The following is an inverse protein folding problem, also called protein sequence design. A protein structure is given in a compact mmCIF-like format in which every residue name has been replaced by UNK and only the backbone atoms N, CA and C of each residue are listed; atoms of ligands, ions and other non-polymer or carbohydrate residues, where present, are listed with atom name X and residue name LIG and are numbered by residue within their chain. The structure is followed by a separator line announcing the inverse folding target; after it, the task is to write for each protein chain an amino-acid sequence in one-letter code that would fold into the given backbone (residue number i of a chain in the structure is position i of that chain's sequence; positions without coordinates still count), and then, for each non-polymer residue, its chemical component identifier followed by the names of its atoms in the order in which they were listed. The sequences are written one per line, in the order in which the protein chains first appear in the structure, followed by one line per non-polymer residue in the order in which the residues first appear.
data_IF_882276818224
#
_entry.id   IF_882276818224
#
_cell.length_a   1.000
_cell.length_b   1.000
_cell.length_c   1.000
_cell.angle_alpha   90.00
_cell.angle_beta   90.00
_cell.angle_gamma   90.00
#
_symmetry.space_group_name_H-M   'P 1'
#
loop_
_entity.id
_entity.type
_entity.pdbx_description
1 polymer ?
#
# COMPACT_ATOMS: atom_id res chain seq x y z
N UNK A 1 42.94 -15.92 -46.06
CA UNK A 1 41.85 -16.42 -46.60
C UNK A 1 40.95 -17.42 -46.08
N UNK A 2 39.86 -16.97 -45.51
CA UNK A 2 38.78 -17.49 -44.78
C UNK A 2 38.24 -18.51 -45.49
N UNK A 3 38.18 -19.76 -45.10
CA UNK A 3 37.65 -20.90 -45.12
C UNK A 3 35.99 -21.23 -45.60
N UNK A 4 35.63 -21.48 -47.10
CA UNK A 4 34.54 -21.64 -47.59
C UNK A 4 33.51 -22.13 -46.09
N UNK A 5 33.75 -23.07 -45.16
CA UNK A 5 33.43 -23.53 -43.91
C UNK A 5 33.18 -22.93 -42.66
N UNK A 6 34.18 -21.68 -42.72
CA UNK A 6 33.88 -20.96 -41.56
C UNK A 6 32.70 -19.76 -41.88
N UNK A 7 32.63 -19.58 -43.44
CA UNK A 7 31.48 -18.65 -43.85
C UNK A 7 30.37 -19.64 -43.45
N UNK A 8 29.97 -20.64 -43.75
CA UNK A 8 28.73 -21.74 -43.85
C UNK A 8 28.21 -21.61 -42.21
N UNK A 9 29.42 -21.83 -41.36
CA UNK A 9 28.81 -21.49 -40.18
C UNK A 9 28.52 -20.00 -39.29
N UNK A 10 29.14 -19.23 -39.97
CA UNK A 10 28.45 -17.69 -39.01
C UNK A 10 27.22 -17.39 -40.06
N UNK A 11 27.31 -18.01 -41.36
CA UNK A 11 25.66 -17.87 -41.42
C UNK A 11 24.16 -19.00 -41.04
N UNK A 12 25.08 -19.61 -40.39
CA UNK A 12 23.58 -20.74 -40.03
C UNK A 12 23.80 -20.27 -38.47
N UNK A 13 24.59 -19.76 -38.10
CA UNK A 13 24.47 -19.13 -36.30
C UNK A 13 23.67 -17.32 -36.82
N UNK A 14 24.09 -16.73 -37.95
CA UNK A 14 22.84 -15.47 -37.56
C UNK A 14 21.74 -15.74 -38.09
N UNK A 15 21.29 -16.54 -38.67
CA UNK A 15 19.89 -17.25 -39.17
C UNK A 15 19.16 -17.67 -37.68
N UNK A 16 19.88 -18.96 -36.94
CA UNK A 16 19.30 -18.80 -35.66
C UNK A 16 19.04 -17.73 -34.60
N UNK A 17 20.49 -16.76 -34.71
CA UNK A 17 20.04 -15.55 -34.16
C UNK A 17 18.42 -14.72 -34.02
N UNK A 18 18.30 -14.69 -35.75
CA UNK A 18 16.97 -14.06 -35.99
C UNK A 18 16.15 -14.37 -35.65
N UNK A 19 15.92 -15.72 -35.13
CA UNK A 19 14.59 -16.92 -35.41
C UNK A 19 14.58 -16.07 -33.75
N UNK A 20 15.51 -16.43 -32.58
CA UNK A 20 14.97 -15.89 -31.57
C UNK A 20 14.41 -14.60 -31.48
N UNK A 21 14.99 -13.65 -32.28
CA UNK A 21 14.13 -12.64 -32.31
C UNK A 21 13.14 -11.47 -32.26
N UNK A 22 12.36 -12.98 -33.22
CA UNK A 22 10.95 -12.92 -33.32
C UNK A 22 9.98 -13.27 -32.64
N UNK A 23 10.86 -13.94 -31.29
CA UNK A 23 9.71 -14.27 -30.32
C UNK A 23 9.24 -13.60 -29.49
N UNK A 24 7.64 -13.26 -29.32
CA UNK A 24 6.98 -12.39 -28.64
C UNK A 24 7.64 -12.51 -27.14
N UNK A 25 8.01 -11.02 -27.06
CA UNK A 25 8.71 -10.42 -25.45
C UNK A 25 7.30 -10.12 -24.67
N UNK A 26 7.19 -11.48 -23.83
CA UNK A 26 5.96 -11.56 -23.38
C UNK A 26 6.93 -10.94 -21.90
N UNK A 27 5.93 -9.50 -21.63
CA UNK A 27 6.52 -8.67 -20.40
C UNK A 27 6.10 -9.49 -19.24
N UNK A 28 6.98 -10.49 -18.40
CA UNK A 28 6.84 -11.23 -17.45
C UNK A 28 6.77 -9.82 -16.77
N UNK A 29 5.59 -9.08 -16.43
CA UNK A 29 4.88 -8.35 -15.49
C UNK A 29 5.46 -9.22 -13.83
N UNK A 30 6.58 -8.45 -12.97
CA UNK A 30 6.85 -8.86 -12.14
C UNK A 30 5.34 -8.37 -11.20
N UNK A 31 4.59 -9.41 -10.95
CA UNK A 31 3.79 -9.03 -10.30
C UNK A 31 4.16 -9.25 -8.92
N UNK A 32 4.55 -7.90 -8.30
CA UNK A 32 4.60 -8.24 -6.99
C UNK A 32 3.14 -8.64 -6.05
N UNK A 33 2.91 -9.44 -6.05
CA UNK A 33 1.93 -10.44 -5.29
C UNK A 33 2.18 -9.19 -3.93
N UNK A 34 1.41 -8.18 -3.59
CA UNK A 34 1.47 -7.72 -1.95
C UNK A 34 0.62 -9.13 -2.05
N UNK A 35 1.04 -9.68 -0.47
CA UNK A 35 -0.29 -10.35 0.04
C UNK A 35 -1.31 -9.72 0.60
N UNK A 36 -2.44 -9.66 -0.37
CA UNK A 36 -3.76 -9.22 -0.01
C UNK A 36 -4.06 -9.73 1.18
N UNK A 37 -4.14 -9.13 2.40
CA UNK A 37 -4.36 -9.72 3.97
C UNK A 37 -5.86 -9.67 3.74
N UNK A 38 -6.59 -10.31 3.23
CA UNK A 38 -7.93 -10.76 3.43
C UNK A 38 -8.58 -11.11 4.45
N UNK A 39 -8.33 -10.30 5.23
CA UNK A 39 -9.42 -10.00 6.58
C UNK A 39 -10.77 -11.04 5.89
N UNK A 40 -10.82 -11.91 6.20
CA UNK A 40 -11.80 -12.80 6.12
C UNK A 40 -12.42 -12.42 7.46
N UNK A 41 -13.54 -12.17 7.58
CA UNK A 41 -14.57 -11.38 8.65
C UNK A 41 -15.05 -13.21 8.61
N UNK A 42 -15.13 -13.60 9.79
CA UNK A 42 -15.59 -14.95 10.35
C UNK A 42 -16.64 -14.81 10.06
N UNK A 43 -17.47 -14.07 9.78
CA UNK A 43 -19.13 -13.59 9.36
C UNK A 43 -19.45 -14.21 7.72
N UNK A 44 -18.48 -14.38 6.88
CA UNK A 44 -18.72 -15.46 5.91
C UNK A 44 -18.88 -16.53 5.47
N UNK A 45 -20.08 -17.11 5.47
CA UNK A 45 -20.76 -18.32 5.24
C UNK A 45 -21.25 -19.75 6.37
N UNK A 46 -21.89 -19.07 7.15
CA UNK A 46 -22.57 -20.09 7.34
C UNK A 46 -24.28 -19.21 7.28
N UNK A 47 -24.83 -19.74 6.20
CA UNK A 47 -26.63 -19.73 6.05
C UNK A 47 -27.21 -19.91 7.45
N UNK A 48 -27.61 -18.65 7.73
CA UNK A 48 -28.62 -18.07 9.06
C UNK A 48 -29.95 -18.71 8.40
N UNK A 49 -30.30 -19.54 8.00
CA UNK A 49 -31.75 -19.91 7.62
C UNK A 49 -32.71 -19.56 8.60
N UNK A 50 -33.64 -18.68 8.03
CA UNK A 50 -34.91 -17.99 8.75
C UNK A 50 -35.54 -19.19 8.14
N UNK A 51 -35.31 -20.50 8.18
CA UNK A 51 -36.54 -21.56 8.02
C UNK A 51 -37.15 -21.57 9.00
N UNK A 52 -38.66 -20.79 8.85
CA UNK A 52 -39.93 -20.71 9.68
C UNK A 52 -40.07 -22.12 9.56
N UNK A 53 -39.61 -23.21 10.90
CA UNK A 53 -40.03 -24.19 11.52
C UNK A 53 -40.60 -23.68 12.80
N UNK A 54 -42.35 -24.64 12.88
CA UNK A 54 -42.76 -24.78 13.91
C UNK A 54 -42.35 -25.48 15.35
N UNK A 55 -41.53 -25.06 16.48
CA UNK A 55 -41.08 -26.49 17.38
C UNK A 55 -40.57 -25.50 18.27
N UNK A 56 -41.21 -25.89 19.80
CA UNK A 56 -41.39 -25.70 20.95
C UNK A 56 -39.71 -24.63 21.69
N UNK A 57 -40.39 -24.07 22.70
CA UNK A 57 -39.23 -22.88 23.37
C UNK A 57 -38.26 -24.18 23.70
N UNK A 58 -36.96 -24.21 23.18
CA UNK A 58 -35.80 -24.31 24.43
C UNK A 58 -34.92 -23.12 24.17
N UNK A 59 -34.95 -22.84 26.10
CA UNK A 59 -33.72 -22.28 26.37
C UNK A 59 -32.69 -22.33 26.21
N UNK A 60 -32.08 -21.98 25.21
CA UNK A 60 -30.13 -22.33 24.60
C UNK A 60 -29.21 -21.13 24.78
N UNK A 61 -28.70 -21.41 26.58
CA UNK A 61 -28.01 -20.89 27.07
C UNK A 61 -26.82 -21.76 26.48
N UNK A 62 -26.02 -21.10 25.83
CA UNK A 62 -24.49 -22.02 25.33
C UNK A 62 -23.87 -21.57 26.34
N UNK A 63 -23.38 -22.55 27.68
CA UNK A 63 -22.32 -22.68 28.76
C UNK A 63 -21.51 -23.02 28.27
N UNK A 64 -20.29 -22.20 27.97
CA UNK A 64 -18.81 -22.64 27.89
C UNK A 64 -18.42 -23.21 28.88
N UNK A 65 -18.45 -24.18 29.80
CA UNK A 65 -17.77 -24.45 31.21
C UNK A 65 -16.21 -24.46 31.05
N UNK A 66 -15.88 -23.10 31.79
CA UNK A 66 -14.49 -22.77 32.08
C UNK A 66 -14.30 -23.54 33.73
N UNK A 67 -13.70 -24.55 33.87
CA UNK A 67 -13.26 -24.87 35.72
C UNK A 67 -12.71 -23.74 36.12
N UNK A 68 -12.72 -23.20 37.50
CA UNK A 68 -12.12 -22.24 38.50
C UNK A 68 -12.62 -20.72 38.08
N UNK A 69 -12.65 -20.36 39.36
CA UNK A 69 -12.45 -18.50 39.35
C UNK A 69 -12.93 -18.21 38.86
N UNK A 70 -14.36 -17.52 39.14
CA UNK A 70 -15.23 -16.27 38.40
C UNK A 70 -14.23 -15.17 38.10
N UNK A 71 -14.06 -14.99 36.74
CA UNK A 71 -14.39 -13.39 36.31
C UNK A 71 -15.10 -13.40 35.09
N UNK A 72 -16.02 -13.62 35.34
CA UNK A 72 -16.89 -12.80 33.90
C UNK A 72 -16.12 -12.20 33.13
N UNK A 73 -15.75 -12.48 32.00
CA UNK A 73 -14.70 -11.98 30.79
C UNK A 73 -16.09 -11.73 29.98
N UNK A 74 -16.64 -10.40 29.85
CA UNK A 74 -17.96 -9.66 29.09
C UNK A 74 -16.76 -9.50 27.81
N UNK A 75 -17.08 -10.54 26.77
CA UNK A 75 -16.62 -10.28 25.63
C UNK A 75 -17.43 -9.53 24.44
N UNK A 76 -17.13 -8.41 24.71
CA UNK A 76 -17.76 -7.34 23.51
C UNK A 76 -17.28 -7.14 22.28
N UNK A 77 -17.64 -7.52 20.96
CA UNK A 77 -17.56 -7.76 19.70
C UNK A 77 -17.94 -6.19 19.43
N UNK A 78 -17.03 -5.25 18.81
CA UNK A 78 -17.46 -3.96 18.13
C UNK A 78 -16.97 -3.95 16.51
N UNK A 79 -18.17 -3.79 15.73
CA UNK A 79 -17.91 -3.81 14.63
C UNK A 79 -17.00 -2.71 14.17
N UNK A 80 -16.62 -2.54 13.10
CA UNK A 80 -15.66 -1.38 12.26
C UNK A 80 -16.04 -1.71 11.02
N UNK A 81 -16.20 -0.89 10.28
CA UNK A 81 -16.31 -0.46 8.83
C UNK A 81 -15.18 0.83 8.73
N UNK A 82 -15.01 0.22 7.21
CA UNK A 82 -14.26 0.94 6.30
C UNK A 82 -14.98 2.40 6.29
N UNK A 83 -13.91 3.33 6.56
CA UNK A 83 -14.89 4.98 6.37
C UNK A 83 -14.13 4.87 4.97
N UNK A 84 -12.94 5.44 4.36
CA UNK A 84 -12.33 4.93 2.96
C UNK A 84 -10.98 4.24 2.99
N UNK A 85 -10.47 4.35 1.74
CA UNK A 85 -9.10 3.20 1.54
C UNK A 85 -8.20 4.50 0.13
N UNK A 86 -7.03 4.59 -0.03
CA UNK A 86 -6.77 5.25 -0.56
C UNK A 86 -5.31 3.55 -1.12
N UNK A 87 -5.92 3.04 -1.91
CA UNK A 87 -5.03 1.79 -2.52
C UNK A 87 -3.46 2.20 -2.83
N UNK A 88 -3.01 1.15 -2.62
CA UNK A 88 -1.38 1.72 -3.32
C UNK A 88 -1.27 1.98 -4.51
N UNK A 89 -2.56 1.85 -5.40
CA UNK A 89 -1.96 2.13 -6.97
C UNK A 89 -2.23 3.54 -6.88
N UNK A 90 -3.81 4.12 -6.35
CA UNK A 90 -4.20 5.04 -6.00
C UNK A 90 -3.66 6.35 -5.62
N UNK A 91 -2.89 5.73 -4.46
CA UNK A 91 -1.65 6.78 -4.28
C UNK A 91 -0.25 7.06 -4.95
N UNK A 92 0.29 6.11 -5.64
CA UNK A 92 1.13 6.22 -6.99
C UNK A 92 0.92 6.90 -7.55
N UNK A 93 -0.83 6.85 -8.16
CA UNK A 93 -1.47 7.45 -9.41
C UNK A 93 -1.27 9.19 -8.96
N UNK A 94 -1.79 9.27 -7.95
CA UNK A 94 -2.07 10.52 -6.87
C UNK A 94 -0.29 12.05 -6.74
N UNK A 95 0.47 10.02 -6.43
CA UNK A 95 2.15 11.02 -6.45
C UNK A 95 2.97 11.22 -7.60
N UNK A 96 2.31 10.62 -8.62
CA UNK A 96 3.00 11.44 -9.94
C UNK A 96 2.34 12.33 -10.53
N UNK A 97 1.20 12.93 -10.04
CA UNK A 97 1.00 14.50 -9.99
C UNK A 97 1.09 15.38 -9.30
N UNK A 98 1.99 14.85 -7.86
CA UNK A 98 2.14 15.72 -6.94
C UNK A 98 3.41 16.46 -7.64
N UNK A 99 3.39 17.73 -7.24
CA UNK A 99 4.60 18.36 -7.58
C UNK A 99 4.88 19.34 -6.27
N UNK A 100 6.12 18.59 -5.60
CA UNK A 100 6.09 19.55 -4.09
C UNK A 100 6.50 20.87 -3.83
N UNK A 101 6.78 21.20 -5.13
CA UNK A 101 7.04 22.87 -5.44
C UNK A 101 5.74 23.88 -5.31
N UNK A 102 4.67 23.17 -5.58
CA UNK A 102 3.72 23.93 -5.36
C UNK A 102 3.32 23.93 -3.67
N UNK A 103 3.53 23.01 -2.82
CA UNK A 103 3.65 23.16 -1.91
C UNK A 103 4.22 24.11 -0.76
N UNK A 104 4.11 25.06 -0.25
CA UNK A 104 3.92 26.10 0.46
C UNK A 104 4.93 25.30 1.51
N UNK A 105 6.31 25.78 1.99
CA UNK A 105 7.30 25.30 2.90
C UNK A 105 6.38 25.45 4.89
N UNK A 106 6.00 26.64 4.64
CA UNK A 106 5.33 26.54 5.48
C UNK A 106 4.34 27.72 5.65
N UNK A 107 2.82 27.39 6.32
CA UNK A 107 1.58 28.45 5.86
C UNK A 107 1.51 29.17 7.03
N UNK A 108 1.26 30.70 6.42
CA UNK A 108 0.97 31.80 7.24
C UNK A 108 0.21 31.78 8.89
N UNK A 109 0.96 31.96 9.64
CA UNK A 109 0.57 31.56 11.14
C UNK A 109 1.18 30.42 11.42
N UNK A 110 1.82 30.02 10.85
CA UNK A 110 2.59 28.86 11.29
C UNK A 110 4.32 28.54 12.06
N UNK A 111 4.67 28.60 12.98
CA UNK A 111 5.53 28.83 13.71
C UNK A 111 6.53 27.57 12.73
N UNK A 112 8.24 27.50 13.69
CA UNK A 112 8.99 26.49 13.28
C UNK A 112 8.43 25.51 13.66
N UNK A 113 8.62 23.90 13.19
CA UNK A 113 7.96 22.67 13.41
C UNK A 113 9.42 22.06 14.53
N UNK A 114 9.18 21.68 15.42
CA UNK A 114 10.07 21.06 16.35
C UNK A 114 10.04 19.71 16.09
N UNK A 115 11.51 18.95 16.51
CA UNK A 115 11.63 17.23 15.78
C UNK A 115 10.45 16.37 16.45
N UNK A 116 10.37 17.07 17.38
CA UNK A 116 9.16 15.80 17.82
C UNK A 116 7.76 16.02 16.94
N UNK A 117 7.30 16.85 16.64
CA UNK A 117 6.44 17.56 15.52
C UNK A 117 6.97 16.39 14.54
N UNK A 118 7.87 16.68 14.09
CA UNK A 118 8.54 16.00 12.38
C UNK A 118 8.22 14.40 12.77
N UNK A 119 8.85 14.20 13.96
CA UNK A 119 8.19 12.92 14.19
C UNK A 119 7.13 12.20 14.44
N UNK A 120 6.27 12.90 14.98
CA UNK A 120 4.98 12.44 14.90
C UNK A 120 4.33 12.25 13.43
N UNK A 121 4.51 13.38 12.55
CA UNK A 121 4.38 13.08 11.02
C UNK A 121 4.75 11.99 10.14
N UNK A 122 5.98 11.16 10.55
CA UNK A 122 6.35 9.98 9.74
C UNK A 122 5.36 9.04 10.79
N UNK A 123 5.25 9.10 12.24
CA UNK A 123 4.84 7.52 12.71
C UNK A 123 3.12 7.71 13.20
N UNK A 124 2.33 9.07 13.35
CA UNK A 124 1.24 8.79 13.89
C UNK A 124 0.24 9.22 12.99
N UNK A 125 0.89 10.44 12.42
CA UNK A 125 -0.62 11.62 11.56
C UNK A 125 -1.59 10.72 10.36
N UNK A 126 -1.37 9.32 10.49
CA UNK A 126 -2.59 8.51 9.76
C UNK A 126 -3.80 8.27 10.83
N UNK A 127 -3.12 8.13 11.55
CA UNK A 127 -3.91 7.31 12.86
C UNK A 127 -4.52 8.39 13.31
N UNK A 128 -3.87 9.99 13.33
CA UNK A 128 -5.21 10.82 13.69
C UNK A 128 -6.38 11.34 12.40
N UNK A 129 -5.62 11.03 11.64
CA UNK A 129 -6.04 10.99 10.09
C UNK A 129 -7.21 10.34 9.90
N UNK A 130 -7.32 9.26 10.36
CA UNK A 130 -8.19 8.26 10.14
C UNK A 130 -9.01 8.99 11.48
N UNK A 131 -8.93 9.17 12.13
CA UNK A 131 -9.31 9.40 13.61
C UNK A 131 -10.17 10.97 13.68
N UNK A 132 -9.40 12.12 12.78
CA UNK A 132 -10.34 13.45 13.26
C UNK A 132 -10.87 13.86 11.39
N UNK A 133 -10.34 13.07 10.60
CA UNK A 133 -10.73 13.30 9.14
C UNK A 133 -11.68 12.41 8.80
N UNK A 134 -13.10 12.55 8.59
CA UNK A 134 -14.21 11.95 8.17
C UNK A 134 -14.68 12.51 6.77
N UNK A 135 -14.85 11.71 5.98
CA UNK A 135 -15.40 12.30 4.36
C UNK A 135 -15.61 13.35 3.70
N UNK A 136 -15.90 14.47 4.84
CA UNK A 136 -16.82 15.54 4.80
C UNK A 136 -15.31 16.56 4.18
N UNK A 137 -14.46 15.90 4.23
CA UNK A 137 -12.78 16.86 3.17
C UNK A 137 -12.20 16.24 2.15
N UNK A 138 -11.61 16.33 1.28
CA UNK A 138 -10.63 16.19 0.11
C UNK A 138 -9.99 15.18 1.23
N UNK A 139 -9.47 13.96 0.82
CA UNK A 139 -8.09 12.86 1.63
C UNK A 139 -7.04 14.05 1.08
N UNK A 140 -6.43 14.38 2.56
CA UNK A 140 -5.20 15.30 2.46
C UNK A 140 -4.18 14.65 2.06
N UNK A 141 -3.94 13.32 2.32
CA UNK A 141 -2.63 12.76 1.86
C UNK A 141 -3.18 11.08 0.58
N UNK A 142 -3.38 11.88 -0.19
CA UNK A 142 -3.81 10.84 -1.94
C UNK A 142 -2.62 10.45 -1.89
N UNK A 143 -1.54 10.38 -1.93
CA UNK A 143 -0.13 10.04 -2.13
C UNK A 143 -0.02 8.63 -0.99
N UNK A 144 -0.38 8.76 -0.25
CA UNK A 144 -0.09 7.92 0.75
C UNK A 144 -0.95 6.61 1.18
N UNK A 145 -0.32 5.42 1.00
CA UNK A 145 -2.04 3.82 0.77
C UNK A 145 -1.94 4.12 2.52
N UNK A 146 -3.51 3.91 2.80
CA UNK A 146 -3.79 3.76 4.08
C UNK A 146 -4.93 3.42 3.74
N UNK A 147 -6.17 2.22 5.28
CA UNK A 147 -7.48 2.75 4.94
C UNK A 147 -7.98 2.97 6.63
N UNK A 148 -9.09 4.04 6.68
CA UNK A 148 -9.69 4.13 7.28
C UNK A 148 -10.34 3.49 8.17
N UNK A 149 -10.77 2.88 8.92
CA UNK A 149 -11.90 2.25 9.79
C UNK A 149 -12.64 2.96 10.68
N UNK A 150 -13.58 2.81 10.30
CA UNK A 150 -14.95 3.59 11.72
C UNK A 150 -15.68 2.91 12.67
N UNK A 151 -15.52 3.02 13.98
CA UNK A 151 -16.39 1.78 14.80
C UNK A 151 -17.23 2.49 15.54
N UNK A 152 -18.10 2.44 16.75
CA UNK A 152 -19.15 2.94 17.80
C UNK A 152 -18.35 3.57 18.51
N UNK A 153 -17.45 3.28 19.11
CA UNK A 153 -16.26 3.96 20.04
C UNK A 153 -15.31 4.71 18.84
N UNK A 154 -15.63 5.94 19.18
CA UNK A 154 -14.54 7.11 18.07
C UNK A 154 -13.18 6.71 18.91
N UNK A 155 -12.52 6.71 17.81
CA UNK A 155 -10.97 7.02 18.25
C UNK A 155 -10.41 7.76 18.99
N UNK A 156 -9.28 7.60 20.02
CA UNK A 156 -8.74 8.98 20.49
C UNK A 156 -7.29 9.46 19.98
N UNK A 157 -7.72 10.46 19.56
CA UNK A 157 -6.50 11.62 18.80
C UNK A 157 -5.36 11.23 19.46
N UNK A 158 -3.73 10.87 18.79
CA UNK A 158 -2.73 10.56 19.63
C UNK A 158 -1.88 12.00 20.25
N UNK A 159 -2.69 13.01 19.21
CA UNK A 159 -2.00 14.48 19.15
C UNK A 159 -2.79 15.46 19.96
N UNK A 160 -3.11 14.41 20.93
CA UNK A 160 -4.35 14.79 22.44
C UNK A 160 -5.85 15.25 21.83
N UNK A 161 -6.04 16.47 20.71
CA UNK A 161 -7.49 16.54 20.06
C UNK A 161 -6.93 16.73 18.24
N UNK A 162 -8.50 16.90 17.84
CA UNK A 162 -8.40 17.24 16.38
C UNK A 162 -7.89 18.38 15.95
N UNK A 163 -8.03 19.46 16.95
CA UNK A 163 -7.65 20.81 17.02
C UNK A 163 -5.79 20.72 16.46
N UNK A 164 -5.65 19.99 17.06
CA UNK A 164 -3.92 20.21 16.96
C UNK A 164 -3.54 19.22 16.19
N UNK A 165 -3.91 18.56 15.87
CA UNK A 165 -4.11 17.25 14.26
C UNK A 165 -3.96 18.48 13.54
N UNK A 166 -5.37 19.17 13.35
CA UNK A 166 -5.21 19.78 11.95
C UNK A 166 -4.01 21.17 12.27
N UNK A 167 -3.80 21.71 13.26
CA UNK A 167 -2.00 22.13 13.13
C UNK A 167 -1.02 21.40 12.57
N UNK A 168 -0.92 20.07 13.06
CA UNK A 168 0.40 19.42 12.96
C UNK A 168 0.26 18.81 11.27
N UNK A 169 -1.37 18.44 11.19
CA UNK A 169 -0.56 18.36 9.55
C UNK A 169 -0.62 19.56 8.29
N UNK A 170 -1.29 20.71 8.55
CA UNK A 170 -1.29 21.78 8.30
C UNK A 170 0.10 22.38 8.35
N UNK A 171 0.76 22.55 9.31
CA UNK A 171 1.55 23.66 9.39
C UNK A 171 3.20 22.67 9.57
N UNK A 172 3.09 21.47 9.60
CA UNK A 172 3.77 20.53 9.94
C UNK A 172 4.35 19.12 8.74
N UNK A 173 2.92 18.45 8.92
CA UNK A 173 3.11 17.29 8.33
C UNK A 173 3.38 17.21 6.48
N UNK A 174 2.26 18.54 6.40
CA UNK A 174 2.16 17.94 4.79
C UNK A 174 2.62 18.00 3.57
N UNK A 175 3.77 19.03 3.68
CA UNK A 175 4.98 19.27 2.82
C UNK A 175 5.95 17.88 3.40
N UNK A 176 6.39 17.83 4.56
CA UNK A 176 7.43 16.84 5.03
C UNK A 176 6.92 15.11 3.94
N UNK A 177 5.43 14.87 4.17
CA UNK A 177 4.81 13.58 3.74
C UNK A 177 5.00 13.86 2.60
N UNK A 178 4.77 14.94 1.78
CA UNK A 178 4.72 15.33 0.23
C UNK A 178 6.76 14.45 -0.07
N UNK A 179 7.47 15.49 0.62
CA UNK A 179 8.29 15.40 -0.11
C UNK A 179 9.24 14.50 0.27
N UNK A 180 9.08 13.47 1.55
CA UNK A 180 9.18 11.79 1.50
C UNK A 180 8.73 10.58 0.31
N UNK A 181 7.19 10.84 0.36
CA UNK A 181 6.50 9.90 -0.20
C UNK A 181 6.94 10.44 -2.10
N UNK A 182 7.37 11.37 -2.59
CA UNK A 182 7.61 11.86 -4.22
C UNK A 182 9.15 11.04 -3.67
N UNK A 183 10.26 11.15 -3.18
CA UNK A 183 10.86 10.63 -2.74
C UNK A 183 11.17 9.03 -3.05
N UNK A 184 10.42 8.45 -2.29
CA UNK A 184 10.34 6.84 -2.08
C UNK A 184 9.91 6.95 -3.90
N UNK A 185 8.85 7.12 -4.23
CA UNK A 185 8.37 6.64 -5.35
C UNK A 185 9.34 6.67 -6.77
N UNK A 186 9.34 8.24 -6.19
CA UNK A 186 10.81 8.50 -7.62
C UNK A 186 11.92 7.52 -7.44
N UNK A 187 12.11 7.07 -6.90
CA UNK A 187 13.70 6.11 -6.36
C UNK A 187 13.07 4.76 -6.74
N UNK A 188 12.18 4.10 -6.63
CA UNK A 188 11.45 3.20 -7.00
C UNK A 188 11.87 2.80 -8.45
N UNK A 189 11.58 4.01 -9.16
CA UNK A 189 11.34 4.08 -10.63
C UNK A 189 12.39 3.74 -11.32
N UNK A 190 13.36 4.14 -10.67
CA UNK A 190 15.52 4.27 -11.38
C UNK A 190 15.91 2.96 -11.01
N UNK A 191 15.38 1.96 -10.13
CA UNK A 191 15.43 0.47 -10.02
C UNK A 191 15.00 -0.59 -11.01
N UNK A 192 14.69 0.50 -11.90
CA UNK A 192 14.00 -0.62 -13.12
C UNK A 192 15.57 -0.16 -14.11
N UNK A 193 16.63 -0.86 -14.15
CA UNK A 193 17.28 -1.24 -15.19
C UNK A 193 17.03 -2.35 -15.68
N UNK A 194 16.24 -1.16 -17.07
CA UNK A 194 14.87 -2.71 -17.94
C UNK A 194 16.39 -3.25 -18.55
N UNK A 195 15.50 -4.71 -18.62
CA UNK A 195 15.69 -6.36 -18.72
C UNK A 195 16.81 -6.57 -20.22
N UNK A 196 16.16 -5.31 -20.58
CA UNK A 196 17.09 -4.57 -22.34
C UNK A 196 17.85 -4.13 -21.45
N UNK A 197 18.67 -3.54 -20.78
CA UNK A 197 19.71 -2.95 -20.47
C UNK A 197 20.88 -3.95 -19.88
N UNK A 198 20.45 -4.89 -19.36
CA UNK A 198 20.88 -6.38 -18.20
C UNK A 198 21.20 -7.58 -19.72
N UNK A 199 20.30 -7.63 -20.55
CA UNK A 199 20.48 -8.16 -21.74
C UNK A 199 21.57 -7.45 -22.95
N UNK A 200 21.56 -6.38 -22.83
CA UNK A 200 22.97 -5.49 -23.92
C UNK A 200 23.80 -5.58 -23.37
N UNK A 201 23.71 -5.74 -21.91
CA UNK A 201 25.39 -5.79 -21.03
C UNK A 201 25.98 -7.30 -21.36
N UNK A 202 24.82 -8.45 -21.15
CA UNK A 202 25.23 -9.52 -21.12
C UNK A 202 25.80 -9.38 -22.79
N UNK A 203 25.37 -9.39 -23.59
CA UNK A 203 25.50 -9.93 -25.14
C UNK A 203 26.74 -9.08 -24.78
N UNK A 204 26.94 -8.05 -25.22
CA UNK A 204 28.47 -7.03 -25.09
C UNK A 204 29.56 -7.73 -24.06
N UNK A 205 29.70 -8.66 -22.95
CA UNK A 205 30.15 -9.27 -22.50
C UNK A 205 30.73 -10.21 -23.39
N UNK A 206 29.68 -11.24 -23.53
CA UNK A 206 30.07 -12.56 -24.62
C UNK A 206 30.41 -11.93 -25.86
N UNK A 207 30.59 -11.31 -26.68
CA UNK A 207 31.06 -10.72 -27.96
C UNK A 207 32.57 -10.16 -27.64
N UNK A 208 33.26 -9.26 -26.10
CA UNK A 208 34.31 -9.11 -25.79
C UNK A 208 35.22 -10.61 -25.04
N UNK A 209 34.58 -11.87 -25.41
CA UNK A 209 35.27 -12.38 -24.31
C UNK A 209 35.71 -13.73 -25.53
N UNK A 210 34.78 -13.66 -26.74
CA UNK A 210 34.76 -14.36 -27.95
C UNK A 210 36.26 -13.92 -28.94
#
# INVERSE_FOLDING_TARGET
MVSQRQRAAMRAWLCAGAALALLPLVPADVIFRVPEVLVRHAAASKPVGTGRGNGSRGNETEVWGADDGDALLEVRYEEYFVEHDVSTADARRAANGLNVNDIPATRPGCGSCSQRELEYCETRVLADHCCCERRFVPEPFPWLPHTCYVGARRCRPLAHDCAQYARLRDCCCYRKLAERWKGILSKSTRLGVSGVSLLLLSMLLFVAYL
#
